data_IF_525319442998
#
_entry.id   IF_525319442998
#
_cell.length_a   1.000
_cell.length_b   1.000
_cell.length_c   1.000
_cell.angle_alpha   90.00
_cell.angle_beta   90.00
_cell.angle_gamma   90.00
#
_symmetry.space_group_name_H-M   'P 1'
#
loop_
_entity.id
_entity.type
_entity.pdbx_description
1 polymer ?
#
# COMPACT_ATOMS: atom_id res chain seq x y z
N UNK A 1 -4.98 -3.73 20.80
CA UNK A 1 -5.07 -2.80 20.05
C UNK A 1 -3.25 -2.78 19.30
N UNK A 2 -3.25 -2.87 18.07
CA UNK A 2 -2.06 -2.28 17.15
C UNK A 2 -2.06 -0.82 17.16
N UNK A 3 -1.07 -0.22 17.42
CA UNK A 3 -0.56 0.91 17.32
C UNK A 3 -0.45 1.34 15.65
N UNK A 4 -0.38 0.31 14.82
CA UNK A 4 -0.53 0.64 13.63
C UNK A 4 -1.90 0.59 13.34
N UNK A 5 -2.69 0.19 13.81
CA UNK A 5 -4.65 0.86 13.86
C UNK A 5 -4.62 2.21 13.57
N UNK A 6 -4.37 2.65 14.65
CA UNK A 6 -3.80 4.00 15.46
C UNK A 6 -3.45 4.72 13.92
N UNK A 7 -2.08 4.77 13.98
CA UNK A 7 -2.05 5.02 12.12
C UNK A 7 -3.09 5.41 11.47
N UNK A 8 -3.28 4.19 10.80
CA UNK A 8 -4.50 4.10 9.75
C UNK A 8 -5.58 4.97 9.89
N UNK A 9 -5.81 4.60 11.45
CA UNK A 9 -7.34 6.02 11.93
C UNK A 9 -6.72 6.94 11.31
N UNK A 10 -5.42 7.69 11.91
CA UNK A 10 -5.06 9.22 11.38
C UNK A 10 -4.77 9.20 10.17
N UNK A 11 -4.41 8.99 9.50
CA UNK A 11 -4.73 8.57 7.89
C UNK A 11 -6.20 8.92 7.35
N UNK A 12 -7.12 7.63 7.87
CA UNK A 12 -8.44 7.97 7.31
C UNK A 12 -8.95 9.75 8.12
N UNK A 13 -8.69 9.95 8.94
CA UNK A 13 -8.71 11.18 9.36
C UNK A 13 -8.55 12.62 8.50
N UNK A 14 -7.47 12.32 7.92
CA UNK A 14 -6.79 13.58 7.34
C UNK A 14 -7.40 13.36 5.47
N UNK A 15 -8.01 11.84 4.97
CA UNK A 15 -8.79 11.91 4.22
C UNK A 15 -10.29 12.27 3.78
N UNK A 16 -10.67 12.01 5.43
CA UNK A 16 -12.12 12.05 5.25
C UNK A 16 -12.18 13.71 5.33
N UNK A 17 -11.16 14.44 6.36
CA UNK A 17 -11.01 16.13 5.79
C UNK A 17 -10.87 16.55 4.74
N UNK A 18 -9.78 15.70 3.96
CA UNK A 18 -9.38 16.11 2.50
C UNK A 18 -10.65 16.18 1.53
N UNK A 19 -11.93 14.66 1.91
CA UNK A 19 -12.52 14.54 1.12
C UNK A 19 -13.78 15.85 1.21
N UNK A 20 -14.10 16.01 2.93
CA UNK A 20 -14.91 17.01 2.99
C UNK A 20 -14.33 18.70 2.33
N UNK A 21 -13.27 19.01 2.54
CA UNK A 21 -13.02 20.35 2.13
C UNK A 21 -12.75 20.09 0.43
N UNK A 22 -13.13 19.31 -0.50
CA UNK A 22 -13.56 19.29 -1.86
C UNK A 22 -14.60 20.16 -2.73
N UNK A 23 -15.65 19.75 -1.05
CA UNK A 23 -16.84 20.40 -1.75
C UNK A 23 -17.60 20.99 -0.76
N UNK A 24 -17.06 21.41 0.09
CA UNK A 24 -17.11 22.42 1.65
C UNK A 24 -16.05 23.26 2.12
N UNK A 25 -16.84 24.66 2.73
CA UNK A 25 -15.78 25.14 3.47
C UNK A 25 -16.00 25.96 4.71
N UNK A 26 -16.14 24.52 5.79
CA UNK A 26 -15.88 24.82 6.92
C UNK A 26 -15.16 26.03 7.46
N UNK A 27 -15.64 26.39 9.01
CA UNK A 27 -14.93 27.30 9.64
C UNK A 27 -13.53 27.14 9.52
N UNK A 28 -12.91 25.84 9.90
CA UNK A 28 -11.43 25.42 10.14
C UNK A 28 -11.32 24.67 9.19
N UNK A 29 -10.35 24.50 8.21
CA UNK A 29 -9.80 23.53 7.67
C UNK A 29 -9.16 22.01 8.42
N UNK A 30 -9.28 22.49 9.45
CA UNK A 30 -8.34 20.91 10.28
C UNK A 30 -9.84 20.75 11.31
N UNK A 31 -9.75 19.14 10.79
CA UNK A 31 -11.07 18.94 11.25
C UNK A 31 -11.10 18.60 12.74
N UNK A 32 -10.30 18.47 13.07
CA UNK A 32 -10.51 18.81 14.98
C UNK A 32 -11.14 19.91 16.02
N UNK A 33 -10.98 20.98 14.63
CA UNK A 33 -10.98 22.13 15.03
C UNK A 33 -13.06 22.45 15.08
N UNK A 34 -13.66 21.62 14.07
CA UNK A 34 -14.34 21.86 13.52
C UNK A 34 -15.84 21.89 15.12
N UNK A 35 -17.01 22.42 14.78
CA UNK A 35 -17.45 22.70 16.36
C UNK A 35 -19.28 23.15 15.46
N UNK A 36 -20.51 22.30 16.34
CA UNK A 36 -21.25 23.19 15.84
C UNK A 36 -22.22 22.65 14.46
N UNK A 37 -22.38 23.59 13.82
CA UNK A 37 -23.18 24.21 12.23
C UNK A 37 -21.71 23.24 11.22
N UNK A 38 -20.28 23.00 11.07
CA UNK A 38 -19.49 22.52 10.73
C UNK A 38 -19.99 20.98 10.97
N UNK A 39 -20.26 20.50 11.69
CA UNK A 39 -20.52 18.38 12.42
C UNK A 39 -21.61 18.65 11.79
N UNK A 40 -22.37 19.56 11.97
CA UNK A 40 -23.97 19.13 11.13
C UNK A 40 -24.12 18.88 9.67
N UNK A 41 -23.01 19.47 9.59
CA UNK A 41 -23.37 19.52 7.72
C UNK A 41 -22.14 18.32 7.44
N UNK A 42 -21.28 17.73 8.04
CA UNK A 42 -20.57 16.73 7.64
C UNK A 42 -21.22 15.14 8.30
N UNK A 43 -22.11 15.55 9.25
CA UNK A 43 -23.02 14.69 9.29
C UNK A 43 -24.24 14.43 8.25
N UNK A 44 -24.31 15.10 7.93
CA UNK A 44 -25.64 15.39 6.63
C UNK A 44 -24.73 15.02 5.13
N UNK A 45 -23.51 14.93 5.26
CA UNK A 45 -22.38 14.25 4.15
C UNK A 45 -22.73 13.16 4.17
N UNK A 46 -22.35 12.38 5.16
CA UNK A 46 -22.31 11.25 6.02
C UNK A 46 -23.13 10.00 5.47
N UNK A 47 -24.73 11.06 5.57
CA UNK A 47 -25.81 10.50 5.40
C UNK A 47 -25.88 9.77 3.86
N UNK A 48 -25.68 11.10 3.19
CA UNK A 48 -25.67 11.68 1.71
C UNK A 48 -24.93 10.70 0.75
N UNK A 49 -23.25 10.17 1.00
CA UNK A 49 -22.55 9.55 0.93
C UNK A 49 -22.24 8.20 1.22
N UNK A 50 -22.14 8.03 2.45
CA UNK A 50 -22.10 6.36 3.36
C UNK A 50 -23.08 6.07 3.46
N UNK A 51 -24.38 6.84 3.65
CA UNK A 51 -25.66 6.18 4.10
C UNK A 51 -25.11 5.70 5.51
N UNK A 52 -24.27 6.29 6.28
CA UNK A 52 -24.40 6.09 7.43
C UNK A 52 -24.45 7.83 8.43
N UNK A 53 -24.08 7.67 9.87
CA UNK A 53 -24.23 8.59 10.68
C UNK A 53 -23.15 8.17 11.53
N UNK A 54 -22.73 9.07 12.05
CA UNK A 54 -21.65 9.42 13.59
C UNK A 54 -22.61 10.67 14.68
N UNK A 55 -22.70 10.45 15.73
CA UNK A 55 -23.40 11.20 16.62
C UNK A 55 -21.88 12.16 16.60
N UNK A 56 -22.56 13.10 17.29
CA UNK A 56 -21.27 14.07 17.65
C UNK A 56 -20.77 14.08 18.62
N UNK A 57 -20.80 13.22 19.34
CA UNK A 57 -20.68 13.29 21.35
C UNK A 57 -19.13 12.12 20.18
N UNK A 58 -19.25 11.03 19.38
CA UNK A 58 -18.19 10.34 18.76
C UNK A 58 -17.22 11.21 18.09
N UNK A 59 -17.65 12.30 17.57
CA UNK A 59 -16.60 12.77 16.43
C UNK A 59 -16.25 14.01 17.62
N UNK A 60 -16.54 14.34 18.74
CA UNK A 60 -15.97 15.06 19.77
C UNK A 60 -15.13 14.08 20.82
N UNK A 61 -14.94 12.47 20.55
CA UNK A 61 -14.13 11.46 21.22
C UNK A 61 -13.30 11.20 20.31
N UNK A 62 -13.45 11.23 19.17
CA UNK A 62 -12.46 10.34 17.69
C UNK A 62 -11.50 11.34 17.70
N UNK A 63 -12.64 12.67 16.90
CA UNK A 63 -11.62 13.63 15.85
C UNK A 63 -11.17 14.54 16.83
N UNK A 64 -11.36 15.16 17.81
CA UNK A 64 -10.85 15.97 18.52
C UNK A 64 -9.52 16.13 19.02
N UNK A 65 -8.69 14.46 19.20
CA UNK A 65 -7.18 14.09 19.88
C UNK A 65 -6.64 14.01 18.79
N UNK A 66 -5.58 14.64 18.51
CA UNK A 66 -4.57 14.03 17.88
C UNK A 66 -2.90 13.99 18.81
N UNK A 67 -2.01 13.10 18.88
CA UNK A 67 -2.87 12.18 18.07
C UNK A 67 -3.49 11.04 18.85
N UNK A 68 -4.19 10.60 17.85
CA UNK A 68 -5.31 8.88 18.71
C UNK A 68 -4.99 8.76 19.37
N UNK A 69 -5.69 8.48 20.45
CA UNK A 69 -5.84 7.46 21.84
C UNK A 69 -6.75 6.27 21.73
N UNK A 70 -7.72 6.53 20.84
CA UNK A 70 -8.80 5.32 20.93
C UNK A 70 -9.05 5.12 19.59
N UNK A 71 -9.69 3.88 18.78
CA UNK A 71 -10.07 3.64 18.01
C UNK A 71 -11.24 3.71 17.92
N UNK A 72 -12.21 3.69 16.81
CA UNK A 72 -14.03 3.84 16.91
C UNK A 72 -14.13 2.05 16.94
N UNK A 73 -15.01 1.83 16.90
CA UNK A 73 -15.70 0.67 16.86
C UNK A 73 -15.93 0.45 14.67
N UNK A 74 -15.56 -0.74 14.65
CA UNK A 74 -15.60 -0.97 13.22
C UNK A 74 -16.83 -0.43 12.35
N UNK A 75 -18.08 -0.02 13.25
CA UNK A 75 -19.23 0.82 12.36
C UNK A 75 -19.44 1.80 11.90
N UNK A 76 -18.24 1.97 12.63
CA UNK A 76 -18.06 4.09 12.20
C UNK A 76 -17.19 4.12 11.52
N UNK A 77 -15.52 3.19 11.84
CA UNK A 77 -14.71 2.58 10.39
C UNK A 77 -14.96 2.60 9.31
N UNK A 78 -16.33 1.87 9.24
CA UNK A 78 -16.66 1.71 7.93
C UNK A 78 -17.52 2.46 6.88
N UNK A 79 -18.26 3.70 7.73
CA UNK A 79 -19.10 4.70 7.85
C UNK A 79 -17.91 5.99 7.01
N UNK A 80 -16.53 5.61 7.76
CA UNK A 80 -15.78 6.95 6.77
C UNK A 80 -14.69 6.29 5.92
N UNK A 81 -14.75 5.08 5.95
CA UNK A 81 -13.96 4.77 4.68
C UNK A 81 -15.21 4.73 3.87
N UNK A 82 -16.52 4.18 3.41
CA UNK A 82 -17.24 4.39 2.47
C UNK A 82 -17.07 5.67 1.96
N UNK A 83 -17.16 7.23 3.27
CA UNK A 83 -17.25 8.36 2.44
C UNK A 83 -16.17 8.81 2.04
N UNK A 84 -14.63 8.33 2.22
CA UNK A 84 -13.33 8.22 1.19
C UNK A 84 -13.45 7.80 0.25
N UNK A 85 -14.54 6.66 -0.17
CA UNK A 85 -14.54 5.75 -1.15
C UNK A 85 -13.86 4.79 -1.59
N UNK A 86 -13.67 3.97 0.27
CA UNK A 86 -13.47 2.57 0.11
C UNK A 86 -14.42 1.89 0.86
N UNK A 87 -14.26 0.70 0.03
CA UNK A 87 -15.82 -0.55 0.69
C UNK A 87 -15.71 -0.79 2.42
N UNK A 88 -14.25 -0.83 3.02
CA UNK A 88 -14.35 -0.98 4.39
C UNK A 88 -12.89 -0.25 4.92
N UNK A 89 -13.36 -0.69 6.47
CA UNK A 89 -11.90 -0.32 7.03
C UNK A 89 -10.97 -1.82 6.89
N UNK A 90 -11.47 -2.76 6.30
CA UNK A 90 -9.98 -3.78 5.91
C UNK A 90 -9.21 -3.26 4.79
N UNK A 91 -10.45 -2.93 3.99
CA UNK A 91 -9.92 -2.56 2.66
C UNK A 91 -8.81 -1.00 2.45
N UNK A 92 -9.59 -0.37 3.14
CA UNK A 92 -8.69 1.07 3.74
C UNK A 92 -6.90 0.48 4.02
N UNK A 93 -7.11 0.04 4.82
CA UNK A 93 -5.61 -0.73 5.62
C UNK A 93 -5.18 -1.28 4.42
N UNK A 94 -5.84 -2.22 3.93
CA UNK A 94 -5.00 -2.95 2.28
C UNK A 94 -3.97 -1.83 1.50
N UNK A 95 -4.78 -1.01 1.37
CA UNK A 95 -4.64 -0.18 0.48
C UNK A 95 -3.50 0.90 1.22
N UNK A 96 -3.00 1.13 2.59
CA UNK A 96 -2.76 2.14 3.09
C UNK A 96 -1.47 1.26 4.15
N UNK A 97 -0.96 0.60 3.47
CA UNK A 97 0.26 -0.27 4.07
C UNK A 97 1.19 0.52 4.56
N UNK A 98 2.11 0.18 5.71
CA UNK A 98 3.18 1.19 6.13
C UNK A 98 4.36 0.13 5.89
N UNK A 99 5.42 0.81 6.11
CA UNK A 99 6.56 -0.09 5.98
C UNK A 99 6.26 -0.69 6.91
N UNK A 100 6.20 -0.91 8.21
CA UNK A 100 6.57 -2.20 9.12
C UNK A 100 5.68 -3.22 8.78
N UNK A 101 4.37 -2.95 8.08
CA UNK A 101 3.57 -4.13 7.84
C UNK A 101 3.97 -4.59 6.95
N UNK A 102 4.47 -3.95 5.56
CA UNK A 102 5.10 -4.66 4.39
C UNK A 102 6.21 -5.47 4.99
N UNK A 103 7.67 -5.22 5.68
CA UNK A 103 8.57 -5.45 6.01
C UNK A 103 8.08 -6.93 6.72
N UNK A 104 6.89 -7.24 7.58
CA UNK A 104 6.86 -8.12 8.65
C UNK A 104 6.07 -9.34 7.89
N UNK A 105 5.29 -8.37 6.43
CA UNK A 105 5.04 -9.37 5.51
C UNK A 105 6.02 -10.14 4.34
N UNK A 106 6.48 -9.34 4.33
CA UNK A 106 8.03 -9.92 3.45
C UNK A 106 8.75 -11.34 4.48
N UNK A 107 9.29 -11.02 6.01
CA UNK A 107 9.54 -11.83 6.78
C UNK A 107 8.44 -13.57 7.04
N UNK A 108 7.32 -13.15 6.96
CA UNK A 108 6.64 -14.41 7.04
C UNK A 108 6.82 -14.95 5.91
N UNK A 109 6.58 -14.49 4.82
CA UNK A 109 7.07 -15.05 3.32
C UNK A 109 8.55 -15.59 3.48
N UNK A 110 9.61 -15.17 3.47
CA UNK A 110 10.69 -15.34 3.79
C UNK A 110 11.01 -16.75 4.69
N UNK A 111 10.57 -16.74 6.05
CA UNK A 111 10.30 -17.90 6.63
C UNK A 111 9.41 -18.93 6.21
N UNK A 112 8.12 -19.11 5.90
CA UNK A 112 7.76 -20.08 4.97
C UNK A 112 8.49 -20.67 4.01
N UNK A 113 8.92 -20.03 3.12
CA UNK A 113 9.49 -20.54 1.95
C UNK A 113 10.61 -21.47 2.43
N UNK A 114 11.64 -20.89 3.48
CA UNK A 114 12.83 -21.97 4.18
C UNK A 114 12.22 -22.80 4.56
N UNK A 115 10.99 -22.85 5.80
CA UNK A 115 10.39 -23.94 6.12
C UNK A 115 10.09 -25.37 5.21
N UNK A 116 9.03 -24.73 3.75
CA UNK A 116 9.05 -25.27 2.29
C UNK A 116 10.75 -26.70 2.29
N UNK A 117 11.44 -25.39 2.01
CA UNK A 117 12.67 -25.77 1.73
C UNK A 117 13.64 -26.77 2.43
N UNK A 118 13.16 -26.62 3.78
CA UNK A 118 14.08 -27.58 4.93
C UNK A 118 13.18 -29.27 4.60
N UNK A 119 11.57 -29.00 4.43
CA UNK A 119 10.82 -30.40 4.16
C UNK A 119 10.95 -30.75 3.42
N UNK A 120 11.82 -30.42 1.90
CA UNK A 120 11.79 -30.77 0.72
C UNK A 120 13.24 -31.72 0.98
N UNK A 121 14.40 -31.15 1.33
CA UNK A 121 15.56 -31.47 1.69
C UNK A 121 15.24 -32.96 2.72
N UNK A 122 14.19 -32.61 3.68
CA UNK A 122 14.12 -34.44 4.45
C UNK A 122 13.22 -34.99 4.06
N UNK A 123 13.06 -35.12 2.78
CA UNK A 123 12.20 -36.24 1.86
C UNK A 123 13.01 -36.89 1.27
N UNK A 124 14.65 -36.24 1.09
CA UNK A 124 15.01 -36.92 -0.43
C UNK A 124 15.93 -37.57 0.50
N UNK A 125 15.20 -38.87 0.04
CA UNK A 125 15.95 -40.51 0.62
C UNK A 125 17.20 -40.52 -0.33
N UNK A 126 18.28 -40.73 0.33
CA UNK A 126 19.99 -40.60 -0.60
C UNK A 126 19.62 -42.72 -1.04
N UNK A 127 20.05 -42.48 -2.17
CA UNK A 127 20.11 -43.50 -3.17
C UNK A 127 21.69 -43.37 -2.93
N UNK A 128 21.94 -44.97 -2.37
CA UNK A 128 23.83 -44.76 -2.93
C UNK A 128 24.16 -44.67 -4.15
N UNK A 129 24.97 -43.64 -4.44
CA UNK A 129 25.82 -44.16 -5.72
C UNK A 129 26.78 -45.08 -5.57
N UNK A 130 26.50 -46.17 -6.33
CA UNK A 130 27.63 -47.06 -7.02
C UNK A 130 28.61 -46.78 -7.43
N UNK A 131 29.56 -46.43 -6.72
CA UNK A 131 31.25 -45.68 -7.39
C UNK A 131 31.77 -46.80 -8.60
N UNK A 132 31.22 -47.01 -9.85
CA UNK A 132 32.19 -47.67 -10.97
C UNK A 132 33.06 -46.87 -11.31
N UNK A 133 34.49 -47.38 -11.55
CA UNK A 133 35.63 -46.31 -12.19
C UNK A 133 35.85 -46.12 -13.14
N UNK A 134 36.25 -45.30 -13.70
CA UNK A 134 36.07 -45.01 -15.55
C UNK A 134 37.64 -45.35 -16.12
N UNK A 135 36.98 -46.40 -17.02
CA UNK A 135 38.01 -46.82 -17.82
C UNK A 135 38.87 -45.65 -18.99
N UNK A 136 40.20 -45.97 -19.40
CA UNK A 136 40.94 -44.37 -19.87
C UNK A 136 40.99 -44.61 -21.54
N UNK A 137 40.69 -43.68 -21.85
CA UNK A 137 40.74 -44.06 -23.44
C UNK A 137 41.16 -42.72 -24.13
N UNK A 138 42.67 -42.34 -24.57
CA UNK A 138 42.89 -41.59 -24.94
C UNK A 138 42.42 -41.36 -26.55
N UNK A 139 41.77 -40.09 -26.81
CA UNK A 139 42.05 -38.99 -27.79
C UNK A 139 41.55 -37.60 -28.25
N UNK A 140 42.72 -37.31 -28.16
CA UNK A 140 42.63 -35.07 -28.70
C UNK A 140 43.19 -35.41 -30.29
N UNK A 141 42.96 -34.52 -30.87
CA UNK A 141 42.53 -32.95 -30.31
C UNK A 141 41.56 -32.11 -31.61
N UNK A 142 42.15 -30.67 -31.33
CA UNK A 142 41.96 -29.67 -32.15
C UNK A 142 40.67 -29.00 -32.41
N UNK A 143 39.75 -28.09 -32.72
CA UNK A 143 40.66 -26.98 -33.29
C UNK A 143 38.87 -25.99 -32.86
N UNK A 144 39.37 -24.90 -31.95
CA UNK A 144 39.72 -23.22 -32.52
C UNK A 144 38.27 -22.70 -33.18
N UNK A 145 38.17 -21.30 -32.79
CA UNK A 145 37.72 -20.64 -33.38
C UNK A 145 36.96 -19.65 -32.55
N UNK A 146 36.51 -18.69 -31.71
CA UNK A 146 36.31 -17.49 -31.82
C UNK A 146 34.47 -16.47 -32.68
N UNK A 147 34.01 -16.02 -31.75
CA UNK A 147 33.54 -14.80 -31.88
C UNK A 147 32.84 -14.61 -30.92
N UNK A 148 32.83 -13.72 -29.84
CA UNK A 148 33.14 -12.03 -29.58
C UNK A 148 32.36 -11.31 -30.43
N UNK A 149 31.32 -10.77 -29.53
CA UNK A 149 30.81 -9.12 -29.89
C UNK A 149 29.14 -9.09 -30.25
N UNK A 150 28.64 -8.91 -29.79
CA UNK A 150 27.69 -7.61 -29.78
C UNK A 150 26.64 -6.95 -28.67
N UNK A 151 27.63 -5.76 -27.86
CA UNK A 151 26.93 -5.34 -27.56
C UNK A 151 26.00 -4.43 -28.16
N UNK A 152 24.80 -3.68 -27.69
CA UNK A 152 24.35 -2.77 -28.55
C UNK A 152 24.10 -2.17 -28.29
N UNK A 153 24.33 -0.76 -27.55
CA UNK A 153 23.84 0.49 -27.18
C UNK A 153 22.21 0.90 -27.52
N UNK A 154 21.76 1.31 -26.66
CA UNK A 154 20.79 2.20 -27.37
C UNK A 154 19.87 3.34 -26.62
N UNK A 155 20.85 4.51 -25.98
CA UNK A 155 20.50 5.63 -25.69
C UNK A 155 19.43 6.78 -26.67
N UNK A 156 18.58 7.75 -25.82
CA UNK A 156 18.03 7.96 -26.31
C UNK A 156 17.48 8.09 -27.11
N UNK A 157 16.21 8.81 -26.92
CA UNK A 157 15.73 9.67 -27.18
C UNK A 157 14.25 10.61 -26.94
N UNK A 158 15.35 11.74 -26.49
CA UNK A 158 14.50 13.35 -26.37
C UNK A 158 14.11 13.49 -27.08
N UNK A 159 12.71 14.14 -27.10
CA UNK A 159 11.79 15.09 -28.01
C UNK A 159 10.71 16.02 -26.87
N UNK A 160 11.48 16.56 -26.85
CA UNK A 160 10.44 18.10 -27.02
C UNK A 160 9.42 18.33 -27.79
N UNK A 161 8.76 19.14 -26.61
CA UNK A 161 7.29 19.64 -27.49
C UNK A 161 6.70 20.56 -26.68
N UNK A 162 7.10 21.73 -27.03
CA UNK A 162 6.86 22.78 -27.00
C UNK A 162 5.67 23.12 -27.06
N UNK A 163 5.59 24.27 -26.08
CA UNK A 163 5.12 25.76 -26.00
C UNK A 163 3.93 26.32 -27.08
N UNK A 164 2.70 26.15 -26.68
CA UNK A 164 1.77 26.89 -27.26
C UNK A 164 0.97 28.11 -26.56
N UNK A 165 1.57 29.03 -26.50
CA UNK A 165 0.32 30.13 -26.20
C UNK A 165 -0.18 30.36 -27.24
N UNK A 166 -1.79 30.79 -26.63
CA UNK A 166 -2.52 31.37 -27.73
C UNK A 166 -2.93 32.38 -26.62
N UNK A 167 -2.65 33.52 -26.83
CA UNK A 167 -2.97 35.08 -26.61
C UNK A 167 -4.69 35.07 -27.50
N UNK A 168 -5.58 35.26 -26.82
CA UNK A 168 -6.78 36.22 -27.65
C UNK A 168 -7.38 36.59 -26.73
N UNK A 169 -7.43 37.86 -26.81
CA UNK A 169 -8.16 39.48 -26.52
C UNK A 169 -9.21 39.51 -27.26
N UNK A 170 -10.61 39.29 -26.38
CA UNK A 170 -11.54 40.54 -27.00
C UNK A 170 -12.77 40.07 -26.00
#
# INVERSE_FOLDING_TARGET
MSDLDLLHFEQLKNEVQTQYLENHTPSFDDISKWKGIDIIYFQEDLRKIAKGNISEKSFYTYFKNSPVTKLPRIDMLNILCVYTGYVSWYDFKKNHLFADEILKEHEDLADAALKKLEDEQANSEVFPITLQEPEKNDKNPLTSTTEVEKIVDLQNSTTDNQIIKAENQI
#
